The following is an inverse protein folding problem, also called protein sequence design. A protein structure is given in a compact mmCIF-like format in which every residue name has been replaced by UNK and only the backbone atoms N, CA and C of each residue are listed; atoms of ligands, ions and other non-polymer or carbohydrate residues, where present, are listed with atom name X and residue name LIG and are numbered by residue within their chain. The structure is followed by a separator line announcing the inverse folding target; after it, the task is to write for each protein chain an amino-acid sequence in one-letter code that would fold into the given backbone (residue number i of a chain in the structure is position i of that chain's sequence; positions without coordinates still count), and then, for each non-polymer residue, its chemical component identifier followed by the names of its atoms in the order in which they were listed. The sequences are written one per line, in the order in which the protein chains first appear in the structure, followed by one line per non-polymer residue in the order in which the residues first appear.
data_IF_096908141793
#
_entry.id   IF_096908141793
#
_cell.length_a   1.000
_cell.length_b   1.000
_cell.length_c   1.000
_cell.angle_alpha   90.00
_cell.angle_beta   90.00
_cell.angle_gamma   90.00
#
_symmetry.space_group_name_H-M   'P 1'
#
loop_
_entity.id
_entity.type
_entity.pdbx_description
1 polymer ?
#
# COMPACT_ATOMS: atom_id res chain seq x y z
N UNK A 1 -25.60 17.69 -19.08
CA UNK A 1 -25.05 16.20 -19.29
C UNK A 1 -23.20 15.96 -18.34
N UNK A 2 -22.72 15.54 -17.26
CA UNK A 2 -21.81 15.43 -16.85
C UNK A 2 -20.64 14.35 -16.82
N UNK A 3 -19.44 14.63 -17.75
CA UNK A 3 -18.54 12.92 -17.05
C UNK A 3 -17.37 13.53 -16.35
N UNK A 4 -17.25 12.11 -15.53
CA UNK A 4 -16.01 12.34 -14.37
C UNK A 4 -15.07 11.90 -15.11
N UNK A 5 -14.35 12.47 -15.27
CA UNK A 5 -12.80 11.50 -16.26
C UNK A 5 -11.96 10.92 -14.90
N UNK A 6 -11.17 10.00 -14.27
CA UNK A 6 -10.93 9.32 -13.26
C UNK A 6 -9.35 8.79 -14.21
N UNK A 7 -8.24 9.32 -13.74
CA UNK A 7 -7.26 9.21 -14.22
C UNK A 7 -5.88 8.84 -13.26
N UNK A 8 -5.68 7.70 -13.64
CA UNK A 8 -4.88 6.71 -12.85
C UNK A 8 -3.06 6.16 -13.29
N UNK A 9 -2.80 7.36 -14.04
CA UNK A 9 -1.48 7.29 -14.49
C UNK A 9 -0.68 8.62 -13.54
N UNK A 10 0.53 8.84 -13.25
CA UNK A 10 1.62 9.29 -12.83
C UNK A 10 1.44 11.14 -12.89
N UNK A 11 0.96 11.75 -13.88
CA UNK A 11 0.97 13.05 -14.71
C UNK A 11 2.35 13.14 -15.09
N UNK A 12 2.98 12.25 -15.63
CA UNK A 12 4.33 12.79 -16.86
C UNK A 12 3.69 13.50 -17.87
N UNK A 13 4.53 14.30 -17.92
CA UNK A 13 4.57 15.16 -19.23
C UNK A 13 4.01 14.67 -20.25
N UNK A 14 4.89 13.36 -20.88
CA UNK A 14 5.27 12.60 -21.92
C UNK A 14 4.38 11.92 -21.83
N UNK A 15 2.87 11.60 -21.04
CA UNK A 15 1.80 10.32 -21.14
C UNK A 15 1.23 10.78 -21.82
N UNK A 16 1.18 9.46 -23.24
CA UNK A 16 0.38 9.72 -24.22
C UNK A 16 -1.37 9.69 -23.15
N UNK A 17 -1.31 9.17 -22.46
CA UNK A 17 -3.33 8.88 -22.00
C UNK A 17 -4.01 10.83 -21.62
N UNK A 18 -2.42 11.45 -21.43
CA UNK A 18 -2.88 12.86 -20.95
C UNK A 18 -3.35 13.32 -22.34
N UNK A 19 -2.46 13.18 -23.67
CA UNK A 19 -2.93 13.90 -25.25
C UNK A 19 -5.02 13.17 -25.02
N UNK A 20 -5.19 11.83 -25.25
CA UNK A 20 -5.84 11.40 -25.33
C UNK A 20 -7.33 11.61 -24.56
N UNK A 21 -6.55 12.08 -23.24
CA UNK A 21 -7.80 12.97 -22.28
C UNK A 21 -7.85 13.82 -22.35
N UNK A 22 -7.46 14.92 -23.05
CA UNK A 22 -7.24 16.28 -23.53
C UNK A 22 -8.05 16.46 -24.69
N UNK A 23 -8.17 15.34 -25.75
CA UNK A 23 -8.96 15.55 -26.54
C UNK A 23 -10.21 15.21 -27.00
N UNK A 24 -10.62 14.15 -25.44
CA UNK A 24 -11.86 13.40 -25.40
C UNK A 24 -12.53 14.92 -24.47
N UNK A 25 -11.88 15.77 -23.77
CA UNK A 25 -12.70 16.67 -23.35
C UNK A 25 -12.85 17.84 -24.11
N UNK A 26 -11.85 18.27 -25.06
CA UNK A 26 -12.46 19.28 -25.88
C UNK A 26 -13.62 18.69 -26.93
N UNK A 27 -13.90 17.58 -27.28
CA UNK A 27 -14.87 17.24 -28.05
C UNK A 27 -16.25 17.07 -26.92
N UNK A 28 -16.13 16.98 -26.14
CA UNK A 28 -17.18 16.79 -25.38
C UNK A 28 -17.48 18.17 -24.91
N UNK A 29 -16.59 19.35 -24.77
CA UNK A 29 -16.89 20.40 -24.34
C UNK A 29 -17.67 21.80 -25.59
N UNK A 30 -17.20 21.07 -27.09
CA UNK A 30 -18.02 20.95 -28.22
C UNK A 30 -19.44 20.86 -28.14
N UNK A 31 -19.31 19.83 -27.43
CA UNK A 31 -21.22 19.32 -27.18
C UNK A 31 -22.07 19.59 -26.08
N UNK A 32 -21.37 20.80 -25.50
CA UNK A 32 -21.36 21.40 -24.11
C UNK A 32 -21.94 20.48 -23.21
N UNK A 33 -20.75 19.31 -22.65
CA UNK A 33 -21.04 18.65 -21.69
C UNK A 33 -20.04 19.33 -20.67
N UNK A 34 -20.39 19.00 -19.17
CA UNK A 34 -19.57 19.65 -18.62
C UNK A 34 -18.91 18.12 -17.84
N UNK A 35 -17.43 18.30 -18.12
CA UNK A 35 -16.27 17.49 -17.76
C UNK A 35 -15.83 17.92 -16.60
N UNK A 36 -15.68 17.07 -15.51
CA UNK A 36 -14.26 17.01 -14.61
C UNK A 36 -13.58 15.90 -14.51
N UNK A 37 -12.41 16.07 -14.37
CA UNK A 37 -11.21 15.51 -14.36
C UNK A 37 -10.73 15.02 -12.83
N UNK A 38 -10.42 14.00 -12.52
CA UNK A 38 -10.16 13.97 -11.04
C UNK A 38 -8.56 13.12 -11.49
N UNK A 39 -7.45 13.63 -11.08
CA UNK A 39 -6.14 12.96 -11.44
C UNK A 39 -5.71 12.27 -10.21
N UNK A 40 -6.11 11.09 -9.54
CA UNK A 40 -5.63 9.71 -8.65
C UNK A 40 -4.24 10.14 -7.89
N UNK A 41 -3.36 10.55 -8.75
CA UNK A 41 -1.93 11.08 -8.51
C UNK A 41 -2.08 12.55 -7.21
N UNK A 42 -2.92 13.25 -7.42
CA UNK A 42 -2.85 14.41 -6.66
C UNK A 42 -3.12 14.47 -5.57
N UNK A 43 -4.02 13.28 -5.17
CA UNK A 43 -5.19 13.35 -3.88
C UNK A 43 -5.37 11.77 -3.42
N UNK A 44 -3.77 10.75 -3.39
CA UNK A 44 -4.49 9.83 -3.15
C UNK A 44 -5.07 9.04 -1.64
N UNK A 45 -5.14 9.85 -0.74
CA UNK A 45 -6.08 9.47 0.59
C UNK A 45 -7.75 10.00 0.09
N UNK A 46 -7.85 10.94 -0.88
CA UNK A 46 -9.07 11.20 -1.41
C UNK A 46 -10.02 10.38 -2.41
N UNK A 47 -8.98 9.31 -2.99
CA UNK A 47 -9.85 8.18 -3.77
C UNK A 47 -11.18 7.63 -2.79
N UNK A 48 -10.91 7.01 -1.62
CA UNK A 48 -12.15 6.43 -0.67
C UNK A 48 -13.70 7.30 -0.74
N UNK A 49 -12.88 8.57 -1.08
CA UNK A 49 -14.33 9.51 -1.27
C UNK A 49 -14.79 9.88 -2.40
N UNK A 50 -13.95 9.36 -3.74
CA UNK A 50 -14.68 9.84 -5.05
C UNK A 50 -15.76 9.03 -5.20
N UNK A 51 -15.92 8.17 -4.66
CA UNK A 51 -17.53 7.29 -5.60
C UNK A 51 -18.46 7.89 -5.36
N UNK A 52 -18.63 8.83 -4.50
CA UNK A 52 -19.80 10.30 -4.04
C UNK A 52 -19.82 11.11 -5.41
N UNK A 53 -19.00 11.30 -5.95
CA UNK A 53 -18.67 12.24 -7.05
C UNK A 53 -19.53 11.30 -8.20
N UNK A 54 -19.87 9.82 -8.50
CA UNK A 54 -20.99 9.49 -9.28
C UNK A 54 -21.90 9.73 -9.52
N UNK A 55 -22.96 10.10 -8.13
CA UNK A 55 -23.46 10.66 -7.53
C UNK A 55 -24.33 11.23 -8.89
N UNK A 56 -24.13 12.70 -9.44
CA UNK A 56 -24.08 13.33 -10.19
C UNK A 56 -23.76 13.53 -11.98
N UNK A 57 -23.30 12.20 -11.95
CA UNK A 57 -22.68 11.63 -13.34
C UNK A 57 -23.28 10.64 -14.09
N UNK A 58 -23.33 11.58 -15.38
CA UNK A 58 -24.18 10.26 -16.48
C UNK A 58 -23.09 9.54 -17.19
N UNK A 59 -21.97 10.17 -17.36
CA UNK A 59 -20.89 8.73 -17.65
C UNK A 59 -19.43 8.99 -16.86
N UNK A 60 -19.02 7.92 -17.25
CA UNK A 60 -17.42 8.17 -16.91
C UNK A 60 -16.63 7.42 -17.85
N UNK A 61 -15.46 8.24 -17.65
CA UNK A 61 -13.82 7.92 -18.54
C UNK A 61 -13.01 7.71 -17.48
N UNK A 62 -12.47 6.32 -17.69
CA UNK A 62 -11.37 5.66 -16.68
C UNK A 62 -10.12 5.97 -17.62
N UNK A 63 -8.96 6.05 -17.18
CA UNK A 63 -8.09 6.56 -17.73
C UNK A 63 -6.67 5.98 -17.51
N UNK A 64 -6.20 4.61 -17.62
CA UNK A 64 -5.07 4.05 -17.42
C UNK A 64 -3.85 4.50 -18.55
N UNK A 65 -2.54 4.13 -17.67
CA UNK A 65 -1.32 4.62 -18.34
C UNK A 65 -0.30 3.70 -17.97
N UNK A 66 -0.36 2.30 -18.92
CA UNK A 66 -0.04 1.44 -18.76
C UNK A 66 1.61 1.28 -18.88
N UNK A 67 2.45 1.17 -17.93
CA UNK A 67 3.89 0.97 -17.79
C UNK A 67 4.64 -0.43 -18.16
N UNK A 68 3.82 -1.23 -16.91
CA UNK A 68 3.65 -2.31 -16.98
C UNK A 68 3.03 -3.53 -16.81
N UNK A 69 1.89 -3.87 -16.06
CA UNK A 69 0.88 -4.82 -16.05
C UNK A 69 -0.02 -4.13 -15.00
N UNK A 70 -1.47 -4.14 -15.77
CA UNK A 70 -2.74 -4.07 -15.36
C UNK A 70 -2.36 -2.35 -15.53
N UNK A 71 -4.06 -2.19 -14.64
CA UNK A 71 -4.25 -0.54 -14.99
C UNK A 71 -3.44 0.12 -13.95
N UNK A 72 -2.88 -0.03 -13.20
CA UNK A 72 -2.08 0.83 -12.34
C UNK A 72 -2.94 1.07 -10.57
N UNK A 73 -2.23 1.14 -9.52
CA UNK A 73 -2.68 0.74 -8.27
C UNK A 73 -4.00 1.56 -7.94
N UNK A 74 -3.80 3.27 -8.46
CA UNK A 74 -4.72 4.08 -8.18
C UNK A 74 -5.94 3.56 -8.91
N UNK A 75 -6.07 3.26 -9.86
CA UNK A 75 -7.58 2.74 -10.32
C UNK A 75 -7.73 1.64 -9.99
N UNK A 76 -7.13 0.98 -9.59
CA UNK A 76 -7.45 -0.04 -8.74
C UNK A 76 -8.15 0.15 -7.16
N UNK A 77 -7.66 0.81 -6.23
CA UNK A 77 -7.83 1.99 -5.12
C UNK A 77 -9.34 2.56 -5.00
N UNK A 78 -9.25 3.22 -6.40
CA UNK A 78 -10.92 3.48 -6.78
C UNK A 78 -11.93 3.13 -6.97
N UNK A 79 -11.17 1.49 -7.70
CA UNK A 79 -12.46 0.48 -8.44
C UNK A 79 -12.85 -0.09 -6.89
N UNK A 80 -12.11 -0.08 -5.99
CA UNK A 80 -12.45 -0.98 -4.73
C UNK A 80 -12.98 0.07 -3.88
N UNK A 81 -12.88 1.46 -3.69
CA UNK A 81 -13.72 2.43 -3.26
C UNK A 81 -15.25 2.57 -4.13
N UNK A 82 -15.07 2.25 -5.14
CA UNK A 82 -16.45 2.21 -5.78
C UNK A 82 -17.43 1.11 -5.37
N UNK A 83 -16.76 -0.39 -5.49
CA UNK A 83 -16.99 -1.53 -4.67
C UNK A 83 -18.15 -1.36 -3.58
N UNK A 84 -16.64 -0.85 -2.51
CA UNK A 84 -17.33 -0.71 -1.07
C UNK A 84 -18.31 0.46 -0.76
N UNK A 85 -18.14 1.68 -1.48
CA UNK A 85 -18.95 2.75 -0.94
C UNK A 85 -19.63 3.51 -1.82
N UNK A 86 -19.47 2.92 -3.65
CA UNK A 86 -20.19 3.52 -4.10
C UNK A 86 -21.93 2.83 -4.60
N UNK A 87 -22.68 3.54 -4.53
CA UNK A 87 -24.27 3.58 -5.05
C UNK A 87 -24.25 2.56 -5.90
N UNK A 88 -24.71 1.22 -5.74
CA UNK A 88 -25.15 0.36 -6.58
C UNK A 88 -26.33 0.61 -7.75
N UNK A 89 -26.96 1.48 -7.18
CA UNK A 89 -28.23 1.47 -7.93
C UNK A 89 -28.06 2.21 -8.72
N UNK A 90 -27.59 3.53 -8.49
CA UNK A 90 -26.51 4.65 -9.69
C UNK A 90 -25.21 4.48 -10.48
N UNK A 91 -24.92 2.88 -10.24
CA UNK A 91 -24.23 2.18 -11.19
C UNK A 91 -24.84 1.63 -12.16
N UNK A 92 -26.25 1.01 -12.08
CA UNK A 92 -27.09 0.57 -13.37
C UNK A 92 -27.45 1.37 -14.48
N UNK A 93 -26.97 2.69 -14.20
CA UNK A 93 -28.12 3.69 -15.11
C UNK A 93 -25.85 4.26 -15.39
N UNK A 94 -24.84 4.03 -15.17
CA UNK A 94 -23.87 4.67 -15.40
C UNK A 94 -23.04 4.23 -16.60
N UNK A 95 -22.27 4.62 -17.69
CA UNK A 95 -22.31 4.25 -18.54
C UNK A 95 -20.29 4.82 -18.43
N UNK A 96 -19.66 3.97 -18.98
CA UNK A 96 -17.88 4.38 -18.88
C UNK A 96 -17.31 3.28 -20.05
N UNK A 97 -16.66 4.73 -20.14
CA UNK A 97 -15.48 4.18 -21.30
C UNK A 97 -13.76 4.19 -21.19
N UNK A 98 -13.45 3.02 -21.36
CA UNK A 98 -12.04 2.40 -20.65
C UNK A 98 -10.94 3.04 -21.56
N UNK A 99 -10.06 4.17 -21.13
CA UNK A 99 -9.06 4.68 -22.27
C UNK A 99 -7.32 4.36 -21.46
N UNK A 100 -7.07 3.73 -22.57
CA UNK A 100 -6.10 2.62 -22.00
C UNK A 100 -4.76 2.54 -22.45
N UNK A 101 -3.80 3.46 -22.91
CA UNK A 101 -2.34 3.68 -23.33
C UNK A 101 -1.52 3.18 -22.70
N UNK A 102 -0.95 2.06 -23.63
CA UNK A 102 0.69 1.68 -23.04
C UNK A 102 1.61 2.33 -24.16
N UNK A 103 2.86 2.40 -23.55
CA UNK A 103 4.12 2.24 -23.87
C UNK A 103 5.11 1.24 -24.06
N UNK A 104 4.68 0.21 -23.55
CA UNK A 104 5.39 -1.08 -23.64
C UNK A 104 4.27 -2.44 -24.22
N UNK A 105 3.85 -2.66 -23.61
CA UNK A 105 2.58 -3.51 -23.77
C UNK A 105 1.72 -3.95 -22.53
N UNK A 106 0.45 -4.29 -22.76
CA UNK A 106 -0.52 -4.86 -22.03
C UNK A 106 -2.51 -4.23 -22.14
N UNK A 107 -1.90 -3.26 -22.58
CA UNK A 107 -3.26 -2.06 -22.82
C UNK A 107 -4.39 -3.28 -22.89
N UNK A 108 -4.52 -4.36 -23.77
CA UNK A 108 -5.40 -5.04 -24.39
C UNK A 108 -5.67 -5.22 -23.05
N UNK A 109 -5.23 -6.15 -21.98
CA UNK A 109 -5.74 -7.21 -20.77
C UNK A 109 -5.26 -5.88 -19.71
N UNK A 110 -5.42 -4.64 -19.70
CA UNK A 110 -5.78 -3.78 -18.91
C UNK A 110 -7.24 -3.07 -19.60
N UNK A 111 -7.43 -2.80 -20.29
CA UNK A 111 -8.82 -2.78 -20.95
C UNK A 111 -9.62 -3.54 -20.63
N UNK A 112 -9.44 -5.13 -20.82
CA UNK A 112 -10.14 -6.17 -19.95
C UNK A 112 -10.97 -5.91 -19.02
N UNK A 113 -9.53 -5.91 -18.04
CA UNK A 113 -10.05 -5.80 -16.59
C UNK A 113 -10.50 -4.27 -16.42
N UNK A 114 -10.56 -2.91 -17.31
CA UNK A 114 -11.57 -2.46 -16.72
C UNK A 114 -13.07 -2.47 -17.04
N UNK A 115 -13.27 -2.95 -18.03
CA UNK A 115 -14.80 -3.08 -18.13
C UNK A 115 -15.27 -4.09 -17.78
N UNK A 116 -14.45 -5.28 -17.25
CA UNK A 116 -14.91 -6.35 -15.93
C UNK A 116 -15.18 -6.00 -14.62
N UNK A 117 -13.80 -5.05 -14.14
CA UNK A 117 -14.35 -4.90 -12.96
C UNK A 117 -15.37 -3.22 -13.32
N UNK A 118 -16.29 -2.51 -14.35
CA UNK A 118 -17.02 -2.04 -14.43
C UNK A 118 -18.44 -2.63 -14.51
N UNK A 119 -18.44 -3.73 -15.36
CA UNK A 119 -19.48 -4.52 -15.12
C UNK A 119 -19.64 -5.25 -13.79
N UNK A 120 -18.76 -5.90 -13.02
CA UNK A 120 -19.46 -6.56 -11.98
C UNK A 120 -19.75 -5.28 -10.66
N UNK A 121 -19.47 -3.90 -10.81
CA UNK A 121 -20.10 -3.02 -10.00
C UNK A 121 -21.27 -2.35 -10.96
N UNK A 122 -21.77 -3.18 -11.28
CA UNK A 122 -22.99 -3.02 -12.39
C UNK A 122 -23.26 -1.83 -13.44
N UNK A 123 -22.51 -1.73 -13.73
CA UNK A 123 -22.25 -0.10 -14.76
C UNK A 123 -22.37 -0.82 -16.40
N UNK A 124 -22.43 0.08 -17.30
CA UNK A 124 -22.64 -0.39 -18.24
C UNK A 124 -21.20 0.30 -19.23
N UNK A 125 -20.33 -0.78 -19.46
CA UNK A 125 -18.97 -0.66 -20.44
C UNK A 125 -19.53 -0.24 -21.60
N UNK A 126 -18.89 0.76 -22.16
CA UNK A 126 -19.33 1.12 -23.53
C UNK A 126 -17.64 0.69 -24.44
N UNK A 127 -17.77 0.57 -25.50
CA UNK A 127 -16.03 0.76 -26.69
C UNK A 127 -15.31 2.29 -26.29
N UNK A 128 -14.19 1.65 -25.87
CA UNK A 128 -13.17 2.65 -25.75
C UNK A 128 -11.85 2.49 -26.49
N UNK A 129 -10.79 3.23 -26.13
CA UNK A 129 -10.07 3.51 -26.56
C UNK A 129 -8.87 2.88 -26.20
N UNK A 130 -8.10 2.10 -26.82
CA UNK A 130 -7.02 1.00 -26.55
C UNK A 130 -5.90 1.06 -27.44
N UNK A 131 -4.80 1.54 -27.02
CA UNK A 131 -3.38 1.72 -27.71
C UNK A 131 -2.30 1.64 -27.35
N UNK A 132 -1.19 0.73 -27.88
CA UNK A 132 0.43 1.10 -27.90
C UNK A 132 1.20 2.16 -28.93
N UNK A 133 1.36 3.11 -27.96
CA UNK A 133 2.23 4.53 -28.34
C UNK A 133 3.97 4.27 -28.34
N UNK A 134 4.27 3.83 -29.13
CA UNK A 134 6.15 3.83 -29.13
C UNK A 134 6.96 5.04 -29.16
N UNK A 135 6.62 6.04 -30.05
CA UNK A 135 6.77 7.43 -30.14
C UNK A 135 5.52 8.25 -29.64
N UNK A 136 5.81 9.43 -28.45
CA UNK A 136 4.38 10.37 -27.82
C UNK A 136 4.53 11.66 -29.09
N UNK A 137 5.72 12.24 -29.81
CA UNK A 137 5.63 12.89 -30.41
C UNK A 137 4.94 12.71 -31.88
N UNK A 138 5.16 11.65 -32.43
CA UNK A 138 4.37 11.36 -33.77
C UNK A 138 2.93 11.12 -32.99
N UNK A 139 2.70 10.17 -32.12
CA UNK A 139 1.04 10.13 -31.50
C UNK A 139 0.39 11.14 -31.75
N UNK A 140 0.71 12.12 -30.88
CA UNK A 140 -0.04 13.50 -30.71
C UNK A 140 0.02 14.63 -31.91
N UNK A 141 1.25 14.72 -32.74
CA UNK A 141 0.95 15.28 -34.15
C UNK A 141 0.18 14.72 -34.99
N UNK A 142 -0.31 13.30 -35.10
CA UNK A 142 -1.15 13.13 -36.38
C UNK A 142 -2.86 12.90 -36.44
N UNK A 143 -2.88 13.77 -37.76
CA UNK A 143 -4.42 13.87 -37.41
C UNK A 143 -5.25 12.50 -37.40
N UNK A 144 -4.90 11.71 -38.12
CA UNK A 144 -5.17 10.36 -38.45
C UNK A 144 -5.66 10.18 -36.97
N UNK A 145 -4.71 10.06 -36.00
CA UNK A 145 -5.12 9.67 -34.50
C UNK A 145 -6.41 9.98 -33.88
N UNK A 146 -6.12 11.41 -33.83
CA UNK A 146 -7.15 12.64 -33.95
C UNK A 146 -8.43 12.23 -34.10
N UNK A 147 -7.95 12.45 -35.83
CA UNK A 147 -9.71 12.07 -35.86
C UNK A 147 -10.08 10.49 -35.25
N UNK A 148 -9.48 9.53 -34.47
CA UNK A 148 -9.65 8.35 -34.60
C UNK A 148 -10.80 8.20 -32.84
N UNK A 149 -9.87 9.23 -32.15
CA UNK A 149 -9.83 9.53 -30.95
C UNK A 149 -11.70 10.16 -30.47
N UNK A 150 -11.36 11.27 -32.08
CA UNK A 150 -12.80 12.16 -31.52
C UNK A 150 -14.09 11.66 -32.16
N UNK A 151 -13.98 10.56 -32.90
CA UNK A 151 -15.23 9.29 -33.50
C UNK A 151 -14.87 8.24 -32.33
N UNK A 152 -14.69 7.85 -31.61
CA UNK A 152 -14.71 7.01 -30.50
C UNK A 152 -15.97 8.10 -29.29
N UNK A 153 -15.06 9.44 -29.09
CA UNK A 153 -15.27 10.03 -28.36
C UNK A 153 -17.15 10.34 -28.48
N UNK A 154 -17.19 10.58 -30.18
CA UNK A 154 -18.82 11.29 -30.65
C UNK A 154 -19.42 9.64 -30.30
N UNK A 155 -19.01 8.36 -30.55
CA UNK A 155 -19.94 7.79 -30.41
C UNK A 155 -20.05 7.09 -28.83
N UNK A 156 -19.25 6.95 -27.95
CA UNK A 156 -19.15 7.09 -26.70
C UNK A 156 -20.41 8.37 -26.20
N UNK A 157 -20.27 9.60 -26.82
CA UNK A 157 -21.41 10.87 -26.37
C UNK A 157 -22.65 10.02 -26.71
N UNK A 158 -23.02 9.75 -28.36
CA UNK A 158 -24.01 9.39 -28.69
C UNK A 158 -24.84 8.03 -27.68
N UNK A 159 -24.05 7.02 -27.26
CA UNK A 159 -24.42 5.84 -26.27
C UNK A 159 -25.12 6.85 -25.11
N UNK A 160 -23.90 7.41 -24.58
CA UNK A 160 -24.89 7.55 -22.91
C UNK A 160 -26.14 9.03 -23.08
N UNK A 161 -26.06 9.88 -24.02
CA UNK A 161 -26.93 10.63 -24.60
C UNK A 161 -28.56 10.14 -24.31
N UNK A 162 -28.25 9.23 -25.70
CA UNK A 162 -29.79 8.65 -25.88
C UNK A 162 -29.89 7.40 -24.84
N UNK A 163 -29.09 7.44 -24.05
CA UNK A 163 -29.10 5.93 -23.09
C UNK A 163 -29.28 4.67 -23.80
N UNK A 164 -28.40 4.41 -24.57
CA UNK A 164 -28.79 3.17 -25.36
C UNK A 164 -28.26 1.89 -24.71
N UNK A 165 -29.11 0.65 -24.95
CA UNK A 165 -28.89 -0.56 -23.85
C UNK A 165 -28.06 -1.07 -24.71
N UNK A 166 -27.39 -1.61 -24.02
CA UNK A 166 -26.13 -3.00 -23.92
C UNK A 166 -26.87 -3.85 -24.27
N UNK A 167 -25.80 -4.65 -25.26
CA UNK A 167 -26.34 -6.31 -25.26
C UNK A 167 -26.49 -7.07 -23.87
N UNK A 168 -27.26 -8.13 -23.61
CA UNK A 168 -27.34 -8.53 -23.04
C UNK A 168 -25.88 -9.90 -22.34
N UNK A 169 -25.17 -9.63 -21.30
CA UNK A 169 -23.88 -10.61 -21.16
C UNK A 169 -24.23 -11.57 -20.06
N UNK A 170 -23.38 -12.36 -19.79
CA UNK A 170 -23.13 -13.25 -18.92
C UNK A 170 -22.71 -12.97 -17.54
N UNK A 171 -21.83 -11.80 -17.61
CA UNK A 171 -21.68 -11.11 -16.68
C UNK A 171 -22.65 -10.34 -15.39
N UNK A 172 -23.93 -9.98 -16.22
CA UNK A 172 -24.72 -9.57 -15.48
C UNK A 172 -26.13 -10.58 -15.03
N UNK A 173 -25.87 -11.70 -15.95
CA UNK A 173 -26.74 -13.01 -15.05
C UNK A 173 -25.90 -13.51 -13.88
N UNK A 174 -24.87 -13.36 -14.10
CA UNK A 174 -24.21 -13.98 -12.91
C UNK A 174 -24.34 -12.98 -11.62
N UNK A 175 -24.37 -12.03 -12.03
CA UNK A 175 -24.24 -11.01 -10.90
C UNK A 175 -25.88 -11.14 -10.43
N UNK A 176 -26.72 -10.55 -10.93
CA UNK A 176 -28.32 -10.91 -10.35
C UNK A 176 -28.73 -12.28 -9.29
N UNK A 177 -27.87 -13.46 -10.21
CA UNK A 177 -27.84 -14.94 -9.71
C UNK A 177 -27.34 -15.59 -8.43
N UNK A 178 -25.63 -15.45 -8.82
CA UNK A 178 -24.97 -15.83 -7.61
C UNK A 178 -23.99 -14.61 -7.06
N UNK A 179 -23.92 -13.54 -7.57
CA UNK A 179 -23.30 -12.76 -6.87
C UNK A 179 -24.05 -12.29 -5.57
N UNK A 180 -24.48 -12.64 -4.19
CA UNK A 180 -25.06 -12.04 -3.29
C UNK A 180 -23.69 -11.99 -1.86
N UNK A 181 -23.13 -11.10 -1.87
CA UNK A 181 -22.35 -11.08 -0.95
C UNK A 181 -22.76 -11.05 0.19
N UNK A 182 -21.90 -11.47 1.10
CA UNK A 182 -22.17 -11.13 3.04
C UNK A 182 -21.65 -9.72 3.61
N UNK A 183 -22.03 -8.63 2.31
CA UNK A 183 -21.81 -7.97 2.92
C UNK A 183 -22.91 -6.75 3.73
N UNK A 184 -21.88 -6.21 4.90
CA UNK A 184 -23.05 -5.10 5.62
C UNK A 184 -23.87 -4.28 4.49
N UNK A 185 -25.20 -4.35 4.83
CA UNK A 185 -25.95 -3.58 3.61
C UNK A 185 -25.98 -2.26 4.15
N UNK A 186 -25.35 -1.12 4.39
CA UNK A 186 -24.77 -0.14 4.17
C UNK A 186 -25.67 0.79 3.25
N UNK A 187 -26.62 1.56 4.15
CA UNK A 187 -27.65 2.67 3.21
C UNK A 187 -25.85 3.69 2.41
N UNK A 188 -27.06 4.09 1.19
CA UNK A 188 -25.95 5.36 0.99
C UNK A 188 -25.33 6.37 1.49
N UNK A 189 -26.19 7.05 2.86
CA UNK A 189 -25.82 7.44 3.57
C UNK A 189 -24.52 7.16 5.12
N UNK A 190 -24.81 6.02 4.94
CA UNK A 190 -23.68 5.34 6.18
C UNK A 190 -22.38 5.16 4.77
N UNK A 191 -22.22 4.43 3.87
CA UNK A 191 -21.06 4.32 2.63
C UNK A 191 -20.45 5.67 2.97
N UNK A 192 -21.08 6.80 2.55
CA UNK A 192 -20.98 7.90 2.33
C UNK A 192 -20.17 8.34 3.45
N UNK A 193 -20.23 8.24 4.53
CA UNK A 193 -19.98 9.04 6.12
C UNK A 193 -18.72 7.87 6.44
N UNK A 194 -19.02 6.31 6.07
CA UNK A 194 -17.55 5.46 6.06
C UNK A 194 -16.27 6.26 5.30
N UNK A 195 -16.83 6.41 4.21
CA UNK A 195 -15.99 7.04 2.87
C UNK A 195 -15.12 8.03 3.56
N UNK A 196 -15.75 9.21 3.75
CA UNK A 196 -15.45 10.28 4.63
C UNK A 196 -14.35 9.77 6.09
N UNK A 197 -14.90 8.94 6.82
CA UNK A 197 -14.01 8.46 8.25
C UNK A 197 -12.79 7.96 7.63
N UNK A 198 -12.94 6.67 6.78
CA UNK A 198 -11.71 5.71 6.21
C UNK A 198 -10.91 7.35 5.03
N UNK A 199 -11.25 7.99 4.90
CA UNK A 199 -10.24 9.47 4.37
C UNK A 199 -9.66 10.30 5.27
N UNK A 200 -10.83 10.35 6.71
CA UNK A 200 -9.73 11.20 7.41
C UNK A 200 -9.87 10.71 8.54
N UNK A 201 -7.75 10.86 8.55
CA UNK A 201 -7.09 10.09 9.71
C UNK A 201 -7.07 10.59 10.97
N UNK A 202 -8.13 11.24 11.27
CA UNK A 202 -8.89 12.01 12.65
C UNK A 202 -8.26 11.01 13.93
N UNK A 203 -8.64 9.81 13.83
CA UNK A 203 -7.95 8.56 14.76
C UNK A 203 -6.87 8.38 14.94
N UNK A 204 -5.96 8.60 14.08
CA UNK A 204 -4.16 8.35 14.29
C UNK A 204 -3.53 9.80 14.26
N UNK A 205 -4.23 10.66 13.88
CA UNK A 205 -4.05 11.99 14.22
C UNK A 205 -4.29 12.56 15.71
N UNK A 206 -5.31 12.31 16.45
CA UNK A 206 -5.50 12.57 17.77
C UNK A 206 -4.92 11.32 18.19
N UNK A 207 -4.64 10.51 18.30
CA UNK A 207 -3.97 9.39 18.79
C UNK A 207 -2.43 10.15 18.86
N UNK A 208 -1.90 10.67 17.89
CA UNK A 208 -0.39 11.46 18.09
C UNK A 208 -0.58 12.46 18.55
N UNK A 209 -1.34 13.37 18.76
CA UNK A 209 -1.69 14.43 19.08
C UNK A 209 -2.19 14.16 20.73
N UNK A 210 -2.69 13.16 21.15
CA UNK A 210 -2.99 13.16 22.54
C UNK A 210 -1.78 12.25 22.94
N UNK A 211 -1.52 11.66 22.45
CA UNK A 211 -0.29 10.61 22.84
C UNK A 211 1.15 12.48 22.89
N UNK A 212 0.97 13.07 22.42
CA UNK A 212 2.03 14.24 22.18
C UNK A 212 1.57 15.03 23.39
N UNK A 213 0.07 15.16 23.74
CA UNK A 213 -0.47 16.19 24.77
C UNK A 213 -0.35 15.28 25.95
N UNK A 214 -0.26 14.43 26.00
CA UNK A 214 0.03 13.03 27.22
C UNK A 214 1.40 13.29 27.53
N UNK A 215 2.33 13.53 26.53
CA UNK A 215 3.93 13.19 26.49
C UNK A 215 4.48 14.66 26.96
N UNK A 216 3.45 16.06 26.49
CA UNK A 216 3.73 16.76 27.43
C UNK A 216 3.51 17.27 28.63
N UNK A 217 2.13 16.86 28.90
CA UNK A 217 1.43 17.24 29.98
C UNK A 217 2.08 15.77 31.13
N UNK A 218 2.57 15.02 30.76
CA UNK A 218 4.04 13.81 31.69
C UNK A 218 5.07 14.71 31.87
N UNK A 219 5.43 14.99 30.53
CA UNK A 219 7.12 16.22 31.04
C UNK A 219 7.04 16.92 32.08
N UNK A 220 5.81 17.69 31.88
CA UNK A 220 5.14 19.11 32.77
C UNK A 220 5.36 18.52 34.27
N UNK A 221 4.39 17.52 34.83
CA UNK A 221 4.42 17.01 35.75
C UNK A 221 5.61 16.03 36.23
N UNK A 222 6.52 15.89 35.77
CA UNK A 222 7.60 14.66 36.20
C UNK A 222 8.60 15.88 36.83
N UNK A 223 8.98 17.51 36.25
CA UNK A 223 9.99 17.80 36.47
C UNK A 223 11.31 17.78 35.58
N UNK A 224 11.93 18.80 35.60
CA UNK A 224 13.30 19.09 34.50
C UNK A 224 14.46 17.94 35.86
N UNK A 225 13.94 16.71 35.76
CA UNK A 225 14.77 15.78 36.01
C UNK A 225 16.03 14.87 34.80
N UNK A 226 16.84 15.38 34.81
CA UNK A 226 17.84 14.92 33.63
C UNK A 226 18.54 13.47 33.98
N UNK A 227 17.27 12.54 34.23
CA UNK A 227 17.48 11.16 34.04
C UNK A 227 16.28 10.77 33.68
N UNK A 228 15.39 10.92 32.32
CA UNK A 228 14.54 10.23 31.77
C UNK A 228 15.06 9.15 31.20
N UNK A 229 13.97 8.10 31.37
CA UNK A 229 14.44 6.74 30.46
C UNK A 229 13.47 6.94 29.16
N UNK A 230 13.86 6.71 28.29
CA UNK A 230 13.42 6.71 27.03
C UNK A 230 11.97 5.81 26.87
N UNK A 231 10.64 6.29 26.82
CA UNK A 231 10.01 4.93 26.26
C UNK A 231 9.69 4.97 24.55
N UNK A 232 10.49 4.05 24.17
CA UNK A 232 10.61 3.84 22.92
C UNK A 232 10.26 2.49 23.32
N UNK A 233 9.03 1.78 23.75
CA UNK A 233 8.82 0.21 23.73
C UNK A 233 8.41 -0.20 22.37
N UNK A 234 9.21 -0.15 21.43
CA UNK A 234 9.37 -0.82 20.30
C UNK A 234 9.84 -2.26 20.75
N UNK A 235 8.97 -3.38 20.42
CA UNK A 235 9.24 -4.57 20.91
C UNK A 235 10.03 -4.94 20.95
N UNK A 236 10.78 -5.72 22.44
CA UNK A 236 11.77 -6.54 22.27
C UNK A 236 11.73 -7.48 21.65
N UNK A 237 12.77 -7.38 20.78
CA UNK A 237 12.37 -8.46 19.86
C UNK A 237 12.75 -9.76 19.29
N UNK A 238 13.54 -10.07 20.13
CA UNK A 238 14.98 -11.26 20.57
C UNK A 238 14.78 -11.99 21.81
N UNK A 239 14.52 -11.50 22.65
CA UNK A 239 14.58 -12.48 24.14
C UNK A 239 13.84 -13.55 24.14
N UNK A 240 12.39 -13.38 23.34
CA UNK A 240 11.60 -15.04 23.75
C UNK A 240 12.45 -15.75 22.44
N UNK A 241 13.20 -15.46 21.49
CA UNK A 241 14.16 -16.01 20.60
C UNK A 241 15.10 -17.10 21.10
N UNK A 242 16.04 -16.13 21.65
CA UNK A 242 17.18 -16.81 22.75
C UNK A 242 16.30 -17.23 23.83
N UNK A 243 15.32 -17.10 24.51
CA UNK A 243 14.37 -18.10 25.43
C UNK A 243 14.40 -19.63 24.67
N UNK A 244 14.13 -19.61 23.89
CA UNK A 244 13.80 -20.90 22.90
C UNK A 244 14.63 -21.37 22.42
N UNK A 245 15.70 -21.14 22.18
CA UNK A 245 17.26 -21.45 21.50
C UNK A 245 18.43 -22.25 22.77
N UNK A 246 17.91 -21.62 23.56
CA UNK A 246 18.61 -21.66 24.95
C UNK A 246 18.81 -23.58 25.28
N UNK A 247 19.97 -24.04 25.28
CA UNK A 247 19.87 -25.48 26.05
C UNK A 247 20.77 -25.24 27.14
N UNK A 248 20.55 -25.79 28.23
CA UNK A 248 20.95 -25.53 29.47
C UNK A 248 22.39 -26.16 29.73
N UNK A 249 23.56 -26.07 30.10
CA UNK A 249 24.39 -26.86 30.13
C UNK A 249 25.19 -26.66 32.14
N UNK A 250 25.16 -28.18 32.84
CA UNK A 250 25.35 -28.32 34.16
C UNK A 250 26.94 -27.22 34.18
N UNK A 251 27.37 -26.93 35.29
CA UNK A 251 28.27 -25.93 35.89
C UNK A 251 28.75 -24.95 34.81
N UNK A 252 27.94 -24.14 34.10
CA UNK A 252 28.47 -23.13 33.42
C UNK A 252 27.68 -21.62 33.90
N UNK A 253 28.59 -20.79 34.24
CA UNK A 253 28.23 -19.57 34.23
C UNK A 253 28.92 -18.29 34.12
N UNK A 254 27.85 -17.73 32.89
CA UNK A 254 28.50 -16.96 32.31
C UNK A 254 27.77 -15.86 31.65
N UNK A 255 28.16 -14.38 31.71
CA UNK A 255 27.25 -13.08 31.61
C UNK A 255 27.93 -12.57 29.95
N UNK A 256 26.71 -11.86 29.02
CA UNK A 256 27.16 -11.52 27.72
C UNK A 256 26.22 -10.18 27.56
N UNK A 257 27.21 -9.18 27.35
CA UNK A 257 26.27 -7.95 26.70
C UNK A 257 26.14 -7.87 25.55
N UNK A 258 25.50 -7.28 24.66
CA UNK A 258 25.12 -7.13 23.61
C UNK A 258 24.82 -5.91 23.10
N UNK A 259 26.04 -5.38 22.31
CA UNK A 259 25.11 -3.92 21.60
C UNK A 259 24.90 -3.64 20.22
N UNK A 260 23.84 -3.68 20.05
CA UNK A 260 23.22 -3.40 18.91
C UNK A 260 23.03 -1.79 18.26
N UNK A 261 23.88 -1.44 16.86
CA UNK A 261 24.01 -0.44 16.43
C UNK A 261 22.68 0.13 16.25
N UNK A 262 21.68 -0.68 15.97
CA UNK A 262 20.12 0.18 15.96
C UNK A 262 19.15 0.00 16.84
N UNK A 263 19.83 -0.01 18.28
CA UNK A 263 18.91 -0.54 19.40
C UNK A 263 19.31 0.73 20.23
N UNK A 264 18.78 1.09 21.44
CA UNK A 264 19.27 1.88 22.09
C UNK A 264 19.90 1.14 23.61
N UNK A 265 19.27 0.03 23.89
CA UNK A 265 19.25 -0.79 25.53
C UNK A 265 20.49 -1.75 24.50
N UNK A 266 21.11 -2.28 25.19
CA UNK A 266 22.01 -3.64 25.74
C UNK A 266 21.11 -5.00 25.86
N UNK A 267 21.15 -6.01 24.64
CA UNK A 267 20.74 -7.22 25.05
C UNK A 267 22.11 -7.69 26.04
N UNK A 268 21.30 -8.23 27.57
CA UNK A 268 22.17 -8.85 28.54
C UNK A 268 21.73 -10.36 28.15
N UNK A 269 22.34 -11.34 28.66
CA UNK A 269 22.14 -12.61 28.38
C UNK A 269 22.76 -13.28 29.81
N UNK A 270 22.61 -13.62 30.84
CA UNK A 270 23.33 -14.26 32.22
C UNK A 270 22.48 -15.52 32.07
N UNK A 271 23.08 -16.46 32.38
CA UNK A 271 23.40 -17.71 32.62
C UNK A 271 24.15 -18.36 33.51
N UNK A 272 23.00 -19.09 35.04
CA UNK A 272 23.77 -19.16 36.08
C UNK A 272 23.00 -20.89 36.60
N UNK A 273 23.91 -21.53 36.77
CA UNK A 273 23.67 -22.78 36.97
C UNK A 273 21.81 -23.43 36.39
N UNK A 274 21.88 -23.65 34.60
CA UNK A 274 21.68 -23.89 34.08
C UNK A 274 20.06 -23.28 33.38
N UNK A 275 20.19 -22.00 34.12
CA UNK A 275 19.07 -20.99 33.67
C UNK A 275 19.38 -19.94 33.16
N UNK A 276 18.31 -19.60 32.16
CA UNK A 276 19.32 -18.34 31.77
C UNK A 276 18.13 -16.87 31.78
N UNK A 277 18.92 -15.93 32.35
CA UNK A 277 17.85 -14.30 32.24
C UNK A 277 18.12 -13.32 30.94
N UNK A 278 17.58 -13.10 30.77
CA UNK A 278 17.67 -12.78 29.63
C UNK A 278 16.59 -11.41 28.73
N UNK A 279 17.55 -10.15 29.06
CA UNK A 279 16.58 -8.91 29.12
C UNK A 279 17.34 -7.53 28.33
N UNK A 280 16.72 -6.67 28.10
CA UNK A 280 17.82 -5.20 27.58
C UNK A 280 17.79 -4.80 28.79
N UNK A 281 19.19 -3.82 29.33
CA UNK A 281 19.81 -3.05 30.12
C UNK A 281 20.74 -2.71 30.27
N UNK A 282 21.21 -2.43 31.06
CA UNK A 282 22.79 -1.88 31.27
C UNK A 282 23.25 -2.73 32.77
N UNK A 283 24.42 -3.77 32.32
CA UNK A 283 24.91 -4.02 33.46
C UNK A 283 26.48 -3.95 33.31
N UNK A 284 26.72 -3.60 34.83
CA UNK A 284 28.33 -2.69 34.76
C UNK A 284 29.46 -3.69 34.57
N UNK A 285 29.24 -5.19 34.87
CA UNK A 285 30.46 -6.17 34.77
C UNK A 285 29.61 -7.39 34.10
N UNK A 286 30.22 -7.96 32.67
CA UNK A 286 29.64 -8.78 32.26
C UNK A 286 31.45 -9.62 31.81
N UNK A 287 31.30 -10.93 31.40
CA UNK A 287 32.15 -11.64 30.80
C UNK A 287 32.63 -11.27 29.60
N UNK A 288 32.06 -11.09 28.26
CA UNK A 288 31.82 -10.62 27.19
C UNK A 288 30.63 -9.61 26.78
N UNK A 289 31.26 -8.75 26.25
CA UNK A 289 31.07 -7.74 25.78
C UNK A 289 30.98 -7.36 24.18
N UNK A 290 29.41 -7.98 23.41
CA UNK A 290 29.71 -8.07 21.78
C UNK A 290 28.63 -6.56 21.37
N UNK A 291 29.49 -6.49 20.15
CA UNK A 291 29.20 -5.04 19.54
C UNK A 291 28.54 -5.77 18.13
N UNK A 292 27.54 -5.48 17.15
CA UNK A 292 26.80 -5.88 15.97
C UNK A 292 26.23 -4.91 15.19
N UNK A 293 25.68 -5.00 13.84
CA UNK A 293 25.03 -3.97 13.52
C UNK A 293 23.47 -5.54 13.71
N UNK A 294 22.21 -4.83 13.79
CA UNK A 294 20.65 -5.76 14.29
C UNK A 294 21.16 -7.01 12.77
N UNK A 295 21.45 -6.67 11.50
CA UNK A 295 21.79 -7.79 10.60
C UNK A 295 22.21 -8.73 10.95
N UNK A 296 23.33 -8.73 11.86
CA UNK A 296 24.62 -10.03 11.97
C UNK A 296 23.59 -10.65 13.36
N UNK A 297 22.88 -10.34 14.42
CA UNK A 297 22.09 -10.85 15.32
C UNK A 297 21.07 -11.55 14.37
N UNK A 298 20.53 -11.36 13.34
CA UNK A 298 19.65 -12.01 12.59
C UNK A 298 20.26 -13.04 11.79
N UNK A 299 21.54 -12.89 11.35
CA UNK A 299 21.72 -13.97 10.93
C UNK A 299 22.37 -14.92 11.90
N UNK A 300 22.78 -14.91 13.38
CA UNK A 300 23.08 -15.63 14.32
C UNK A 300 21.63 -16.31 14.62
N UNK A 301 20.31 -15.69 15.40
CA UNK A 301 19.29 -15.80 15.73
C UNK A 301 18.63 -16.92 14.72
N UNK A 302 18.73 -16.58 13.47
CA UNK A 302 18.31 -17.65 12.26
C UNK A 302 18.96 -18.86 12.59
N UNK A 303 19.97 -19.03 12.56
CA UNK A 303 20.99 -20.00 12.39
C UNK A 303 21.86 -19.85 10.99
N UNK A 304 22.19 -19.22 10.29
CA UNK A 304 23.03 -18.46 8.81
C UNK A 304 24.36 -18.42 9.76
N UNK A 305 24.79 -18.30 10.78
CA UNK A 305 26.18 -17.95 10.97
C UNK A 305 26.07 -18.13 12.78
N UNK A 306 27.10 -19.29 12.89
CA UNK A 306 27.38 -19.26 14.55
C UNK A 306 28.60 -17.60 14.92
N UNK A 307 27.77 -17.69 16.29
CA UNK A 307 28.52 -16.13 16.61
C UNK A 307 30.44 -16.24 16.67
N UNK A 308 30.93 -17.59 16.85
CA UNK A 308 32.18 -17.65 16.78
C UNK A 308 32.78 -17.79 15.64
N UNK A 309 31.97 -17.80 14.27
CA UNK A 309 32.08 -17.75 13.00
C UNK A 309 32.03 -16.30 12.44
N UNK A 310 31.16 -15.33 13.17
CA UNK A 310 31.06 -14.22 12.69
C UNK A 310 31.86 -13.02 13.43
N UNK A 311 32.45 -13.87 14.80
CA UNK A 311 33.34 -13.20 15.37
C UNK A 311 35.20 -13.22 14.14
N UNK A 312 35.45 -14.55 13.81
CA UNK A 312 36.28 -14.32 13.48
C UNK A 312 36.60 -14.14 11.73
N UNK A 313 35.39 -14.00 11.33
CA UNK A 313 35.24 -13.07 9.91
C UNK A 313 35.14 -11.43 9.86
N UNK A 314 35.27 -10.67 10.97
CA UNK A 314 35.08 -9.55 12.13
C UNK A 314 33.91 -8.87 11.51
N UNK A 315 32.80 -9.70 11.44
CA UNK A 315 31.48 -8.65 11.02
C UNK A 315 31.03 -8.53 12.34
N UNK A 316 31.38 -9.00 13.65
CA UNK A 316 31.31 -8.48 15.16
C UNK A 316 32.25 -8.34 15.58
N UNK A 317 32.39 -7.55 16.67
CA UNK A 317 33.00 -7.29 17.57
C UNK A 317 32.96 -7.82 18.84
N UNK A 318 34.16 -8.31 19.70
CA UNK A 318 34.07 -8.93 20.85
C UNK A 318 35.16 -8.48 22.08
N UNK A 319 34.72 -8.17 23.70
CA UNK A 319 35.80 -7.88 24.22
C UNK A 319 35.33 -8.38 25.94
N UNK A 320 36.63 -9.18 26.15
CA UNK A 320 36.32 -10.02 27.38
C UNK A 320 36.73 -11.52 26.98
N UNK A 321 36.60 -12.22 27.85
CA UNK A 321 36.41 -13.86 27.71
C UNK A 321 36.25 -14.44 26.62
N UNK A 322 37.46 -14.36 25.38
CA UNK A 322 36.74 -14.76 24.06
C UNK A 322 36.87 -16.61 24.30
N UNK A 323 37.14 -17.30 24.72
CA UNK A 323 37.14 -18.67 25.57
C UNK A 323 35.56 -19.09 25.16
N UNK A 324 34.89 -18.19 26.18
CA UNK A 324 33.14 -18.28 26.22
C UNK A 324 32.81 -18.28 25.33
N UNK A 325 33.17 -17.51 23.95
CA UNK A 325 32.54 -17.29 22.89
C UNK A 325 32.01 -18.82 21.79
N UNK A 326 32.79 -19.96 22.16
CA UNK A 326 32.44 -20.95 21.78
C UNK A 326 31.25 -21.84 22.67
N UNK A 327 31.06 -21.43 23.97
CA UNK A 327 30.02 -22.19 24.81
C UNK A 327 28.49 -21.29 24.48
N UNK A 328 28.94 -19.97 24.03
CA UNK A 328 28.06 -19.36 23.57
C UNK A 328 27.16 -20.63 22.41
N UNK A 329 27.73 -20.42 21.57
CA UNK A 329 27.29 -21.40 20.21
C UNK A 329 26.55 -22.74 20.58
N UNK A 330 27.18 -23.53 21.94
CA UNK A 330 26.89 -24.60 22.49
C UNK A 330 25.53 -24.36 23.48
N UNK A 331 25.02 -23.23 24.29
CA UNK A 331 24.22 -22.85 24.62
C UNK A 331 23.11 -22.68 24.15
N UNK A 332 22.89 -21.99 22.61
CA UNK A 332 22.09 -21.31 22.09
C UNK A 332 22.40 -22.08 20.70
N UNK A 333 21.37 -23.19 20.60
CA UNK A 333 21.34 -23.90 19.21
C UNK A 333 19.99 -23.20 18.66
N UNK A 334 20.54 -22.21 17.62
CA UNK A 334 19.44 -21.79 16.52
C UNK A 334 19.96 -22.74 15.21
N UNK A 335 18.36 -22.88 14.93
CA UNK A 335 18.16 -24.15 13.72
C UNK A 335 17.78 -23.15 12.89
N UNK A 336 18.22 -23.18 11.60
CA UNK A 336 17.45 -22.91 10.16
C UNK A 336 16.32 -23.89 9.98
N UNK A 337 15.12 -22.70 9.69
CA UNK A 337 13.76 -23.36 9.11
C UNK A 337 13.71 -23.02 8.13
#
# INVERSE_FOLDING_TARGET
MKVNIYYGGRGLIDDPAIFVMNKIMGVLDELNIKVKRYNLYEDKRGIAVLPKTLKDADAVILAASVEWMGIGGLLWQFLDACWLYGDKEKFKSLYMMPVVLATTYGEKDAQFTMVKAWEMLGGIPCDGICAYVSDTVTFETSTEYAYLIEKKTESFYRTFSKKLSSLPSSSLVVRENVLKPKTIRLTPQESEQLSMYVSNDSYVRKQKEDLQELTQMFKQMMGDSDDSPDMFEAEEPYVEEFKKAFSPIPDVSVSFSWEIKEFQRLLVLEIENGSLNCYYGKRDSVDVAIKSSKKVLENIVYGESPLQTAFMSGELTAKGNFRVLHTFDTLFRFSKN
#
